data_IF_134757694989
#
_entry.id   IF_134757694989
#
_cell.length_a   1.000
_cell.length_b   1.000
_cell.length_c   1.000
_cell.angle_alpha   90.00
_cell.angle_beta   90.00
_cell.angle_gamma   90.00
#
_symmetry.space_group_name_H-M   'P 1'
#
loop_
_entity.id
_entity.type
_entity.pdbx_description
1 polymer ?
#
# COMPACT_ATOMS: atom_id res chain seq x y z
N UNK A 1 -21.24 -2.40 68.13
CA UNK A 1 -22.06 -1.62 67.31
C UNK A 1 -21.05 -1.06 66.04
N UNK A 2 -19.92 -1.40 65.96
CA UNK A 2 -18.93 -0.88 65.09
C UNK A 2 -18.91 -1.32 64.15
N UNK A 3 -18.44 -2.89 63.83
CA UNK A 3 -18.31 -3.49 63.20
C UNK A 3 -18.86 -3.61 61.91
N UNK A 4 -20.21 -3.42 61.73
CA UNK A 4 -21.62 -3.77 60.71
C UNK A 4 -21.26 -2.06 60.31
N UNK A 5 -20.59 -1.14 60.55
CA UNK A 5 -20.33 0.17 60.17
C UNK A 5 -18.89 -0.09 59.04
N UNK A 6 -18.15 -0.32 59.57
CA UNK A 6 -16.64 -0.85 59.01
C UNK A 6 -16.70 -1.53 57.58
N UNK A 7 -17.88 -2.88 57.68
CA UNK A 7 -17.92 -3.75 57.17
C UNK A 7 -19.29 -3.27 56.17
N UNK A 8 -19.74 -2.23 55.83
CA UNK A 8 -20.77 -1.77 55.08
C UNK A 8 -19.90 -1.38 54.39
N UNK A 9 -19.23 -0.30 54.95
CA UNK A 9 -18.48 0.86 54.31
C UNK A 9 -17.41 0.39 53.07
N UNK A 10 -16.93 -0.65 53.35
CA UNK A 10 -16.19 -1.73 52.68
C UNK A 10 -16.59 -2.04 51.58
N UNK A 11 -17.81 -2.55 51.63
CA UNK A 11 -18.64 -2.99 50.34
C UNK A 11 -18.94 -2.07 49.72
N UNK A 12 -19.52 -0.80 49.90
CA UNK A 12 -19.41 0.40 49.39
C UNK A 12 -18.55 0.98 48.09
N UNK A 13 -17.30 0.59 49.08
CA UNK A 13 -15.94 0.90 48.55
C UNK A 13 -16.33 -0.15 47.27
N UNK A 14 -16.11 -0.98 47.40
CA UNK A 14 -15.56 -2.53 46.26
C UNK A 14 -17.18 -2.22 45.02
N UNK A 15 -18.17 -2.28 45.31
CA UNK A 15 -18.72 -2.11 44.27
C UNK A 15 -18.67 -0.12 43.67
N UNK A 16 -18.30 0.43 44.08
CA UNK A 16 -18.16 2.04 43.57
C UNK A 16 -17.15 1.38 42.46
N UNK A 17 -15.49 0.82 42.69
CA UNK A 17 -14.84 0.29 42.03
C UNK A 17 -14.83 -0.89 41.25
N UNK A 18 -15.83 -1.63 41.11
CA UNK A 18 -16.86 -2.26 40.15
C UNK A 18 -17.28 -1.49 38.91
N UNK A 19 -17.93 -0.19 39.50
CA UNK A 19 -18.71 0.67 38.48
C UNK A 19 -17.62 1.58 37.40
N UNK A 20 -16.08 1.80 38.35
CA UNK A 20 -14.78 2.78 37.91
C UNK A 20 -14.52 1.66 36.68
N UNK A 21 -14.25 0.19 37.13
CA UNK A 21 -13.69 -0.72 36.37
C UNK A 21 -14.40 -0.94 34.86
N UNK A 22 -15.93 -0.85 35.38
CA UNK A 22 -16.55 -1.33 34.20
C UNK A 22 -16.93 -0.11 33.18
N UNK A 23 -16.59 1.07 33.58
CA UNK A 23 -16.34 2.13 32.92
C UNK A 23 -15.28 2.09 31.86
N UNK A 24 -14.03 1.94 32.81
CA UNK A 24 -12.97 1.53 32.32
C UNK A 24 -12.96 0.56 30.83
N UNK A 25 -13.25 -0.30 31.34
CA UNK A 25 -13.65 -1.46 30.43
C UNK A 25 -14.41 -0.71 28.81
N UNK A 26 -15.42 -0.23 29.08
CA UNK A 26 -16.48 0.21 28.29
C UNK A 26 -15.41 0.99 27.36
N UNK A 27 -14.92 2.34 28.10
CA UNK A 27 -13.99 3.42 27.29
C UNK A 27 -12.72 2.40 26.46
N UNK A 28 -12.14 1.07 27.25
CA UNK A 28 -11.33 0.38 26.39
C UNK A 28 -11.19 -0.35 25.15
N UNK A 29 -12.71 -0.50 25.09
CA UNK A 29 -13.55 -1.79 24.50
C UNK A 29 -13.78 -0.81 23.45
N UNK A 30 -13.89 0.48 23.35
CA UNK A 30 -14.59 1.49 22.22
C UNK A 30 -13.01 1.60 21.64
N UNK A 31 -11.61 2.30 22.33
CA UNK A 31 -10.41 2.27 21.81
C UNK A 31 -10.30 1.26 20.86
N UNK A 32 -10.52 -0.18 21.51
CA UNK A 32 -9.87 -1.05 20.63
C UNK A 32 -10.73 -1.67 19.42
N UNK A 33 -12.43 -1.45 19.57
CA UNK A 33 -13.23 -0.56 18.28
C UNK A 33 -12.26 0.06 17.20
N UNK A 34 -12.25 1.02 17.67
CA UNK A 34 -11.52 2.19 16.61
C UNK A 34 -10.45 1.88 15.84
N UNK A 35 -9.13 1.14 17.01
CA UNK A 35 -7.98 0.55 16.42
C UNK A 35 -8.11 -0.06 15.32
N UNK A 36 -8.81 -1.41 15.28
CA UNK A 36 -9.26 -2.72 14.63
C UNK A 36 -9.95 -2.23 13.40
N UNK A 37 -10.81 -0.65 13.76
CA UNK A 37 -11.31 -0.26 12.44
C UNK A 37 -10.35 0.14 11.41
N UNK A 38 -9.23 1.02 12.00
CA UNK A 38 -8.16 1.86 11.11
C UNK A 38 -7.31 0.49 10.67
N UNK A 39 -6.49 -0.44 11.11
CA UNK A 39 -6.25 -1.29 11.03
C UNK A 39 -6.52 -2.19 9.75
N UNK A 40 -7.92 -2.49 9.52
CA UNK A 40 -8.55 -2.99 9.02
C UNK A 40 -8.94 -2.12 7.27
N UNK A 41 -8.83 -0.87 7.28
CA UNK A 41 -8.87 0.19 6.23
C UNK A 41 -7.29 0.38 5.71
N UNK A 42 -6.30 0.00 6.68
CA UNK A 42 -5.13 -0.35 6.43
C UNK A 42 -4.86 -1.18 5.61
N UNK A 43 -5.16 -2.25 5.91
CA UNK A 43 -4.96 -3.60 5.06
C UNK A 43 -5.75 -3.87 3.88
N UNK A 44 -7.38 -3.09 3.87
CA UNK A 44 -7.85 -3.14 2.57
C UNK A 44 -7.02 -2.27 1.71
N UNK A 45 -6.15 -0.74 1.85
CA UNK A 45 -5.42 -0.20 1.02
C UNK A 45 -4.14 -1.06 0.43
N UNK A 46 -3.54 -2.00 1.40
CA UNK A 46 -2.37 -2.87 0.90
C UNK A 46 -2.63 -3.81 0.44
N UNK A 47 -4.12 -4.18 0.48
CA UNK A 47 -4.70 -5.14 -0.69
C UNK A 47 -4.79 -4.92 -2.14
N UNK A 48 -4.81 -3.49 -2.15
CA UNK A 48 -4.58 -3.07 -3.80
C UNK A 48 -4.15 -3.74 -4.49
N UNK A 49 -4.36 -4.12 -5.91
CA UNK A 49 -3.13 -4.27 -6.79
C UNK A 49 -2.16 -3.03 -7.00
N UNK A 50 -1.17 -3.51 -7.20
CA UNK A 50 -0.37 -1.90 -7.85
C UNK A 50 -0.39 -1.55 -9.03
N UNK A 51 -0.67 -0.24 -9.22
CA UNK A 51 -1.10 0.18 -10.35
C UNK A 51 0.07 1.32 -11.41
N UNK A 52 -0.03 1.06 -12.59
CA UNK A 52 0.76 2.30 -13.05
C UNK A 52 0.87 3.79 -13.14
N UNK A 53 1.87 4.60 -12.47
CA UNK A 53 1.40 5.85 -12.51
C UNK A 53 1.10 6.33 -12.89
N UNK A 54 1.61 6.13 -14.64
CA UNK A 54 1.04 7.03 -15.32
C UNK A 54 -0.76 6.69 -16.06
N UNK A 55 -0.75 5.74 -16.25
CA UNK A 55 -2.55 5.24 -16.66
C UNK A 55 -3.34 4.71 -15.50
N UNK A 56 -2.79 5.02 -14.53
CA UNK A 56 -3.52 3.88 -13.41
C UNK A 56 -4.17 2.94 -13.30
N UNK A 57 -3.73 1.97 -14.52
CA UNK A 57 -4.28 0.66 -14.33
C UNK A 57 -3.51 -0.32 -13.47
N UNK A 58 -4.36 -1.55 -13.13
CA UNK A 58 -3.21 -2.74 -12.19
C UNK A 58 -2.47 -3.45 -13.14
N UNK A 59 -1.23 -3.41 -12.56
CA UNK A 59 -0.43 -4.19 -13.49
C UNK A 59 -0.60 -5.92 -13.76
N UNK A 60 -0.29 -6.37 -14.59
CA UNK A 60 -0.32 -8.06 -14.84
C UNK A 60 0.93 -8.33 -15.11
N UNK A 61 0.75 -9.83 -14.74
CA UNK A 61 1.93 -10.53 -15.52
C UNK A 61 1.98 -10.60 -17.15
N UNK A 62 1.51 -10.17 -17.67
CA UNK A 62 1.34 -10.58 -19.14
C UNK A 62 0.51 -9.39 -19.66
N UNK A 63 0.41 -9.11 -20.76
CA UNK A 63 -0.13 -8.03 -21.68
C UNK A 63 0.57 -6.87 -21.83
N UNK A 64 -0.32 -5.52 -22.13
CA UNK A 64 0.11 -4.28 -22.20
C UNK A 64 0.11 -3.70 -20.44
N UNK A 65 -0.53 -4.70 -19.54
CA UNK A 65 0.00 -3.57 -18.06
C UNK A 65 0.96 -4.48 -17.23
N UNK A 66 1.81 -5.63 -18.52
CA UNK A 66 3.38 -5.97 -17.60
C UNK A 66 4.17 -5.01 -17.04
N UNK A 67 4.73 -4.70 -15.99
CA UNK A 67 5.24 -3.73 -15.24
C UNK A 67 6.68 -3.93 -15.79
N UNK A 68 7.09 -2.89 -16.10
CA UNK A 68 8.73 -3.11 -17.44
C UNK A 68 9.92 -1.68 -16.54
N UNK A 69 10.91 -2.37 -16.20
CA UNK A 69 12.09 -1.27 -15.84
C UNK A 69 12.63 -0.58 -16.63
N UNK A 70 12.73 1.04 -16.35
CA UNK A 70 13.67 1.46 -17.58
C UNK A 70 14.92 1.81 -16.80
N UNK A 71 15.77 1.97 -17.52
CA UNK A 71 17.03 2.16 -17.10
C UNK A 71 17.83 2.43 -15.98
N UNK A 72 16.73 3.82 -15.34
CA UNK A 72 17.07 4.46 -14.43
C UNK A 72 16.46 3.36 -12.81
N UNK A 73 15.95 2.44 -13.18
CA UNK A 73 14.89 1.63 -12.06
C UNK A 73 13.54 1.99 -12.20
N UNK A 74 12.80 3.25 -12.71
CA UNK A 74 11.42 3.07 -12.56
C UNK A 74 10.91 2.36 -13.43
N UNK A 75 9.35 1.93 -12.37
CA UNK A 75 8.06 0.81 -13.34
C UNK A 75 7.09 1.59 -14.30
N UNK A 76 6.89 1.31 -15.37
CA UNK A 76 5.93 1.46 -16.43
C UNK A 76 5.74 0.51 -16.80
N UNK A 77 4.29 0.43 -17.20
CA UNK A 77 3.71 -0.58 -17.72
C UNK A 77 4.03 -0.65 -19.40
N UNK A 78 3.99 -1.75 -19.77
CA UNK A 78 4.52 -2.33 -21.30
C UNK A 78 3.80 -1.32 -22.45
N UNK A 79 2.38 -0.53 -22.38
CA UNK A 79 1.47 -0.02 -23.09
C UNK A 79 2.10 1.44 -22.79
N UNK A 80 2.53 1.77 -21.85
CA UNK A 80 3.07 3.28 -21.47
C UNK A 80 4.17 3.78 -22.11
N UNK A 81 4.96 2.41 -21.80
CA UNK A 81 6.24 2.51 -22.56
C UNK A 81 6.69 2.43 -24.07
N UNK A 82 5.56 2.06 -24.89
CA UNK A 82 5.49 2.64 -26.15
C UNK A 82 4.99 3.95 -26.59
N UNK A 83 4.04 4.76 -25.33
CA UNK A 83 4.20 5.95 -25.54
C UNK A 83 5.39 6.92 -25.43
N UNK A 84 6.18 6.25 -24.52
CA UNK A 84 7.17 7.15 -23.80
C UNK A 84 8.51 7.41 -24.90
N UNK A 85 8.33 6.47 -26.20
CA UNK A 85 9.52 6.25 -27.21
C UNK A 85 9.19 7.13 -28.18
N UNK A 86 10.52 7.90 -28.50
CA UNK A 86 11.43 9.32 -29.32
C UNK A 86 11.64 8.67 -29.94
N UNK A 87 11.49 9.09 -31.35
CA UNK A 87 12.79 9.05 -32.47
C UNK A 87 13.70 10.02 -32.69
N UNK A 88 15.06 9.83 -32.06
CA UNK A 88 15.64 11.30 -32.71
C UNK A 88 15.63 11.49 -34.18
N UNK A 89 15.40 12.48 -34.88
CA UNK A 89 15.53 12.78 -36.34
C UNK A 89 16.59 12.69 -36.80
N UNK A 90 17.93 13.16 -35.71
CA UNK A 90 19.11 13.54 -36.44
C UNK A 90 20.20 12.36 -36.91
N UNK A 91 20.23 11.39 -35.97
CA UNK A 91 20.55 9.87 -35.52
C UNK A 91 19.74 9.17 -35.44
N UNK A 92 18.97 9.17 -36.03
CA UNK A 92 17.50 7.82 -36.51
C UNK A 92 17.99 6.77 -35.16
N UNK A 93 18.16 7.12 -33.79
CA UNK A 93 18.08 6.61 -32.96
C UNK A 93 16.86 6.38 -32.41
N UNK A 94 16.30 5.10 -31.48
CA UNK A 94 15.28 5.42 -30.55
C UNK A 94 15.48 5.84 -29.59
N UNK A 95 14.92 6.56 -28.67
CA UNK A 95 15.25 7.12 -27.57
C UNK A 95 14.05 7.05 -26.31
N UNK A 96 14.06 6.52 -25.14
CA UNK A 96 13.01 6.58 -24.00
C UNK A 96 13.43 7.65 -22.75
N UNK A 97 12.43 8.53 -22.85
CA UNK A 97 13.15 9.68 -21.54
C UNK A 97 12.07 9.02 -20.15
N UNK A 98 12.93 8.62 -19.27
CA UNK A 98 11.74 8.45 -17.98
C UNK A 98 11.05 9.33 -17.66
N UNK A 99 9.85 9.75 -17.02
CA UNK A 99 8.65 10.44 -16.99
C UNK A 99 8.91 10.93 -15.75
N UNK A 100 9.49 10.31 -14.36
CA UNK A 100 9.84 10.03 -13.17
C UNK A 100 10.97 11.59 -12.61
N UNK A 101 12.24 11.16 -13.87
CA UNK A 101 13.55 11.50 -13.39
C UNK A 101 13.98 11.96 -14.90
N UNK A 102 13.87 11.85 -15.52
CA UNK A 102 13.08 12.62 -16.82
C UNK A 102 15.30 12.36 -17.46
N UNK A 103 15.41 10.98 -16.85
CA UNK A 103 16.88 10.31 -17.44
C UNK A 103 15.90 9.91 -19.02
N UNK A 104 17.27 10.12 -19.85
CA UNK A 104 16.98 9.55 -21.22
C UNK A 104 17.96 8.64 -21.19
N UNK A 105 17.48 7.38 -22.46
CA UNK A 105 18.48 5.88 -22.39
C UNK A 105 18.20 5.67 -23.91
N UNK A 106 18.92 5.29 -24.69
CA UNK A 106 19.09 4.51 -26.11
C UNK A 106 18.29 3.32 -25.52
N UNK A 107 16.86 2.97 -26.57
CA UNK A 107 16.55 2.23 -26.71
C UNK A 107 17.29 1.08 -27.94
N UNK A 108 18.67 0.51 -27.52
CA UNK A 108 19.22 -0.32 -28.47
C UNK A 108 18.41 -1.71 -28.87
N UNK A 109 17.27 -2.10 -28.11
CA UNK A 109 16.36 -3.34 -28.59
C UNK A 109 15.24 -3.08 -28.52
N UNK A 110 14.10 -4.07 -28.76
CA UNK A 110 12.51 -4.18 -29.17
C UNK A 110 12.25 -3.77 -27.55
N UNK A 111 11.32 -2.63 -27.44
CA UNK A 111 10.14 -2.53 -26.15
C UNK A 111 9.96 -3.82 -25.23
N UNK A 112 9.75 -4.90 -26.21
CA UNK A 112 9.77 -6.31 -25.20
C UNK A 112 10.73 -6.93 -24.98
N UNK A 113 11.76 -6.41 -24.48
CA UNK A 113 13.27 -6.60 -24.18
C UNK A 113 13.40 -5.73 -23.03
N UNK A 114 12.51 -4.67 -22.60
CA UNK A 114 12.88 -3.96 -21.45
C UNK A 114 12.43 -5.26 -20.17
N UNK A 115 13.80 -5.49 -19.49
CA UNK A 115 12.76 -6.15 -18.46
C UNK A 115 11.95 -5.95 -17.11
N UNK A 116 11.28 -6.82 -16.95
CA UNK A 116 9.85 -7.27 -16.39
C UNK A 116 10.48 -7.17 -14.73
N UNK A 117 9.60 -6.26 -14.02
CA UNK A 117 9.79 -5.80 -12.73
C UNK A 117 8.81 -7.21 -11.80
N UNK A 118 9.85 -8.57 -12.28
CA UNK A 118 9.50 -9.93 -11.19
C UNK A 118 9.31 -9.55 -9.65
N UNK A 119 9.34 -8.65 -8.85
CA UNK A 119 9.13 -8.45 -7.81
C UNK A 119 7.27 -8.07 -7.37
N UNK A 120 7.22 -7.01 -8.58
CA UNK A 120 5.66 -6.82 -8.53
C UNK A 120 4.98 -7.98 -8.99
N UNK A 121 5.59 -8.52 -10.41
CA UNK A 121 4.79 -9.40 -10.69
C UNK A 121 4.52 -10.77 -9.53
N UNK A 122 5.41 -10.94 -8.66
CA UNK A 122 5.53 -12.31 -7.91
C UNK A 122 4.29 -11.38 -7.08
N UNK A 123 4.50 -10.55 -6.28
CA UNK A 123 3.43 -9.75 -5.76
C UNK A 123 1.91 -9.67 -6.14
N UNK A 124 1.68 -10.07 -7.62
CA UNK A 124 0.32 -10.13 -7.90
C UNK A 124 0.01 -11.62 -7.75
N UNK A 125 1.09 -12.72 -7.78
CA UNK A 125 0.60 -13.95 -7.77
C UNK A 125 0.52 -14.21 -6.13
N UNK A 126 0.29 -13.41 -5.20
CA UNK A 126 0.37 -13.77 -3.82
C UNK A 126 -1.01 -12.49 -3.07
N UNK A 127 -1.69 -12.05 -4.15
CA UNK A 127 -2.64 -11.27 -3.78
C UNK A 127 -3.81 -12.22 -4.11
#
# INVERSE_FOLDING_TARGET
MSANAEQSMSIAAMEQRLKEMEEQLKLQASELLQKTSELKALEEKMAQPPTCEICAFPYSAEGDHVPRLLECGHTVCHKCTESLVTKDPMFCQTLIKCPFDRQRFLLNKDLAKLPKNYFIIQMLSRS
#
